data_IF_705252888563
#
_entry.id   IF_705252888563
#
_cell.length_a   1.000
_cell.length_b   1.000
_cell.length_c   1.000
_cell.angle_alpha   90.00
_cell.angle_beta   90.00
_cell.angle_gamma   90.00
#
_symmetry.space_group_name_H-M   'P 1'
#
loop_
_entity.id
_entity.type
_entity.pdbx_description
1 polymer ?
#
# COMPACT_ATOMS: atom_id res chain seq x y z
N UNK A 1 -1.45 6.60 14.39
CA UNK A 1 -2.37 5.59 14.39
C UNK A 1 -1.91 4.13 13.85
N UNK A 2 -2.55 3.29 13.99
CA UNK A 2 -2.56 2.21 13.59
C UNK A 2 -3.71 2.10 12.33
N UNK A 3 -3.16 2.10 11.08
CA UNK A 3 -4.17 1.89 10.05
C UNK A 3 -3.93 0.68 9.25
N UNK A 4 -5.21 -0.41 9.40
CA UNK A 4 -5.60 -1.36 8.13
C UNK A 4 -5.70 -1.62 6.80
N UNK A 5 -4.27 -1.17 6.38
CA UNK A 5 -4.24 -0.90 4.91
C UNK A 5 -5.33 -1.90 3.98
N UNK A 6 -5.92 -2.98 4.17
CA UNK A 6 -6.90 -3.69 3.71
C UNK A 6 -8.13 -2.62 3.52
N UNK A 7 -8.77 -2.21 5.10
CA UNK A 7 -9.57 -1.62 5.29
C UNK A 7 -9.87 0.22 4.35
N UNK A 8 -8.72 0.51 4.02
CA UNK A 8 -8.39 1.44 3.09
C UNK A 8 -8.53 0.92 1.81
N UNK A 9 -7.99 0.28 1.52
CA UNK A 9 -8.40 -0.49 0.01
C UNK A 9 -9.38 -0.97 -0.18
N UNK A 10 -10.07 -1.27 0.50
CA UNK A 10 -11.75 -1.95 0.52
C UNK A 10 -11.27 -3.34 0.21
N UNK A 11 -10.43 -3.99 0.90
CA UNK A 11 -9.91 -5.64 0.41
C UNK A 11 -10.60 -6.56 1.24
N UNK A 12 -11.58 -7.35 0.60
CA UNK A 12 -12.50 -8.00 1.68
C UNK A 12 -11.04 -8.98 2.52
N UNK A 13 -11.39 -8.97 4.24
CA UNK A 13 -10.56 -10.07 5.03
C UNK A 13 -10.17 -11.50 4.32
N UNK A 14 -9.04 -11.49 4.56
CA UNK A 14 -9.10 -13.26 4.43
C UNK A 14 -9.31 -13.54 5.16
N UNK A 15 -9.69 -15.06 4.91
CA UNK A 15 -10.71 -16.09 6.42
C UNK A 15 -9.54 -16.27 7.63
N UNK A 16 -8.66 -16.32 7.53
CA UNK A 16 -7.87 -16.07 9.01
C UNK A 16 -6.90 -15.21 9.11
N UNK A 17 -7.35 -14.53 10.14
CA UNK A 17 -6.54 -13.40 11.30
C UNK A 17 -5.38 -14.17 11.09
N UNK A 18 -4.20 -13.47 10.79
CA UNK A 18 -2.71 -13.43 11.32
C UNK A 18 -2.69 -13.45 13.18
N UNK A 19 -1.77 -14.70 13.46
CA UNK A 19 -1.49 -14.46 14.93
C UNK A 19 -0.32 -13.30 15.46
N UNK A 20 -0.13 -12.72 14.49
CA UNK A 20 1.07 -11.76 14.84
C UNK A 20 0.64 -10.46 13.66
N UNK A 21 0.51 -9.48 13.67
CA UNK A 21 0.50 -7.83 12.91
C UNK A 21 1.92 -7.61 12.81
N UNK A 22 1.91 -7.85 11.28
CA UNK A 22 3.11 -6.62 10.29
C UNK A 22 3.21 -5.57 9.95
N UNK A 23 3.73 -4.09 10.90
CA UNK A 23 3.37 -3.06 10.53
C UNK A 23 4.98 -2.53 9.85
N UNK A 24 4.36 -1.53 8.98
CA UNK A 24 5.45 -0.49 8.51
C UNK A 24 5.05 0.75 8.83
N UNK A 25 6.23 1.36 9.67
CA UNK A 25 6.06 2.73 10.12
C UNK A 25 6.33 4.16 9.07
N UNK A 26 5.92 4.92 8.94
CA UNK A 26 5.48 5.84 8.24
C UNK A 26 5.95 7.22 8.75
N UNK A 27 6.43 7.97 8.39
CA UNK A 27 6.70 9.12 8.92
C UNK A 27 6.49 10.48 7.81
N UNK A 28 6.01 11.44 8.31
CA UNK A 28 5.61 12.42 7.10
C UNK A 28 5.72 13.90 8.17
N UNK A 29 7.32 14.55 8.02
CA UNK A 29 7.60 15.49 9.40
C UNK A 29 7.52 14.65 10.54
N UNK A 30 7.07 15.42 11.66
CA UNK A 30 7.07 14.70 13.04
C UNK A 30 5.61 14.28 13.24
N UNK A 31 4.96 13.56 11.83
CA UNK A 31 3.73 12.90 12.39
C UNK A 31 3.92 11.36 11.77
N UNK A 32 4.08 10.29 12.90
CA UNK A 32 4.21 8.88 12.51
C UNK A 32 2.95 8.19 12.35
N UNK A 33 2.90 7.87 11.57
CA UNK A 33 1.59 6.39 11.29
C UNK A 33 1.97 5.00 11.37
N UNK A 34 1.51 3.45 11.65
CA UNK A 34 1.68 2.36 11.31
C UNK A 34 1.32 2.03 10.15
N UNK A 35 1.18 1.29 9.42
CA UNK A 35 0.33 0.75 8.37
C UNK A 35 0.55 -1.09 8.25
N UNK A 36 -0.66 -1.50 8.90
CA UNK A 36 -1.12 -2.94 9.08
C UNK A 36 -1.03 -3.56 7.85
N UNK A 37 0.04 -4.47 7.36
CA UNK A 37 0.27 -4.95 6.31
C UNK A 37 0.16 -6.81 6.25
N UNK A 38 -0.15 -7.10 5.43
CA UNK A 38 0.05 -8.85 5.39
C UNK A 38 1.46 -9.03 5.41
N UNK A 39 2.43 -8.99 4.74
CA UNK A 39 3.97 -8.94 4.21
C UNK A 39 4.71 -7.82 4.12
N UNK A 40 6.18 -8.31 4.41
CA UNK A 40 7.12 -7.39 4.10
C UNK A 40 7.80 -7.74 3.02
N UNK A 41 8.03 -7.59 1.88
CA UNK A 41 9.26 -8.29 0.75
C UNK A 41 10.20 -7.65 0.72
N UNK A 42 10.14 -6.78 1.05
CA UNK A 42 11.75 -5.94 1.08
C UNK A 42 11.74 -4.01 -0.21
N UNK A 43 12.77 -3.92 -0.28
CA UNK A 43 12.98 -2.77 -1.11
C UNK A 43 13.22 -2.97 -2.74
N UNK A 44 12.61 -2.64 -3.77
CA UNK A 44 12.80 -2.86 -5.63
C UNK A 44 12.65 -2.10 -5.92
N UNK A 45 14.00 -1.77 -7.22
CA UNK A 45 13.88 -0.53 -7.86
C UNK A 45 12.65 -0.90 -9.08
N UNK A 46 11.93 0.34 -9.48
CA UNK A 46 10.12 0.11 -9.98
C UNK A 46 9.92 1.21 -10.80
N UNK A 47 9.97 0.93 -12.16
CA UNK A 47 9.53 1.92 -13.23
C UNK A 47 7.82 2.33 -12.58
N UNK A 48 7.66 3.20 -12.35
CA UNK A 48 6.20 4.12 -12.25
C UNK A 48 5.72 4.13 -13.57
N UNK A 49 4.58 3.74 -14.10
CA UNK A 49 3.39 3.84 -15.26
C UNK A 49 2.57 4.69 -14.37
N UNK A 50 1.69 5.63 -15.42
CA UNK A 50 0.78 5.99 -15.21
C UNK A 50 -0.74 5.49 -15.30
N UNK A 51 -1.46 5.38 -15.09
CA UNK A 51 -3.01 4.28 -15.24
C UNK A 51 -3.87 5.48 -15.85
N UNK A 52 -3.30 6.39 -15.95
CA UNK A 52 -4.59 6.91 -16.69
C UNK A 52 -5.93 7.55 -16.22
N UNK A 53 -6.49 7.58 -16.39
CA UNK A 53 -8.35 7.95 -15.95
C UNK A 53 -8.98 6.46 -15.49
N UNK A 54 -8.34 5.36 -15.35
CA UNK A 54 -8.54 4.22 -14.91
C UNK A 54 -8.72 4.04 -13.06
N UNK A 55 -7.95 4.78 -12.55
CA UNK A 55 -7.98 4.91 -11.32
C UNK A 55 -8.25 6.29 -10.58
N UNK A 56 -9.58 6.82 -10.82
CA UNK A 56 -10.11 8.16 -10.78
C UNK A 56 -10.92 8.61 -9.92
N UNK A 57 -10.65 7.68 -8.78
CA UNK A 57 -11.56 7.85 -7.34
C UNK A 57 -10.27 7.83 -5.90
N UNK A 58 -9.60 7.12 -6.25
CA UNK A 58 -8.69 6.99 -5.14
C UNK A 58 -7.21 7.76 -4.80
N UNK A 59 -7.55 8.63 -4.38
CA UNK A 59 -6.00 9.46 -3.58
C UNK A 59 -5.08 8.65 -2.99
N UNK A 60 -5.40 7.81 -2.97
CA UNK A 60 -3.89 6.93 -1.95
C UNK A 60 -3.10 6.27 -3.00
N UNK A 61 -3.80 6.29 -4.18
CA UNK A 61 -2.83 5.51 -5.41
C UNK A 61 -2.41 6.89 -6.59
N UNK A 62 -1.08 6.34 -6.59
CA UNK A 62 -0.28 7.52 -7.33
C UNK A 62 0.36 6.63 -8.73
N UNK A 63 0.41 5.32 -8.66
CA UNK A 63 0.76 4.58 -9.98
C UNK A 63 0.49 3.21 -10.01
N UNK A 64 0.82 2.56 -11.25
CA UNK A 64 1.41 1.13 -11.03
C UNK A 64 2.64 0.90 -11.52
N UNK A 65 3.14 -0.11 -11.42
CA UNK A 65 4.35 -1.11 -12.41
C UNK A 65 3.66 -2.43 -12.43
N UNK A 66 4.35 -2.84 -13.30
CA UNK A 66 4.58 -4.56 -13.35
C UNK A 66 5.70 -5.23 -13.41
N UNK A 67 5.35 -6.23 -12.48
CA UNK A 67 6.51 -6.57 -11.89
C UNK A 67 7.47 -7.97 -12.90
N UNK A 68 8.78 -8.10 -12.22
CA UNK A 68 9.30 -9.46 -12.96
C UNK A 68 8.61 -10.28 -13.55
N UNK A 69 7.64 -10.85 -12.70
CA UNK A 69 6.73 -11.42 -13.06
C UNK A 69 5.12 -11.07 -13.90
N UNK A 70 5.04 -10.48 -14.31
CA UNK A 70 4.27 -9.76 -15.44
C UNK A 70 3.13 -9.31 -14.20
N UNK A 71 3.04 -9.68 -12.93
CA UNK A 71 1.73 -8.61 -11.76
C UNK A 71 2.01 -7.51 -12.02
N UNK A 72 0.86 -6.97 -12.28
CA UNK A 72 0.87 -5.50 -11.55
C UNK A 72 0.59 -5.15 -10.31
N UNK A 73 1.11 -4.11 -9.59
CA UNK A 73 1.66 -4.15 -8.66
C UNK A 73 1.07 -1.98 -8.17
N UNK A 74 0.14 -2.06 -7.35
CA UNK A 74 -0.27 -0.33 -7.23
C UNK A 74 1.09 0.28 -6.42
N UNK A 75 0.91 1.43 -6.45
CA UNK A 75 1.77 2.36 -6.05
C UNK A 75 0.86 3.07 -5.14
N UNK A 76 1.59 3.59 -3.74
CA UNK A 76 0.35 3.93 -2.87
C UNK A 76 1.02 5.29 -2.33
N UNK A 77 0.69 6.04 -2.13
CA UNK A 77 1.09 7.37 -1.95
C UNK A 77 1.11 7.03 0.39
N UNK A 78 1.84 7.26 0.71
CA UNK A 78 1.86 6.91 2.02
C UNK A 78 1.77 8.01 2.75
N UNK A 79 2.22 9.23 1.96
CA UNK A 79 2.27 10.49 2.52
C UNK A 79 0.04 11.09 2.57
N UNK A 80 -0.63 10.12 1.79
CA UNK A 80 -2.20 10.16 1.73
C UNK A 80 -3.04 9.37 2.82
N UNK A 81 -1.72 8.41 3.59
CA UNK A 81 -2.29 8.22 4.98
C UNK A 81 -1.61 8.27 6.10
N UNK A 82 -0.99 9.85 6.56
CA UNK A 82 -0.30 10.52 7.11
C UNK A 82 -0.60 11.57 6.89
#
# INVERSE_FOLDING_TARGET
PLIRLRNVLDVEPSETEPESLTVVIVAKGDKLAGLVVDNLIGQQEIVIKSIGKYINNNKIISGATILGDGEVALIIDANALV
#
